data_IF_985274528868
#
_entry.id   IF_985274528868
#
_cell.length_a   1.000
_cell.length_b   1.000
_cell.length_c   1.000
_cell.angle_alpha   90.00
_cell.angle_beta   90.00
_cell.angle_gamma   90.00
#
_symmetry.space_group_name_H-M   'P 1'
#
loop_
_entity.id
_entity.type
_entity.pdbx_description
1 polymer ?
#
# COMPACT_ATOMS: atom_id res chain seq x y z
N UNK A 1 -12.11 -24.03 -5.39
CA UNK A 1 -10.85 -23.69 -6.12
C UNK A 1 -10.03 -23.08 -5.37
N UNK A 2 -8.72 -23.03 -5.90
CA UNK A 2 -7.53 -22.09 -4.63
C UNK A 2 -7.37 -21.43 -5.20
N UNK A 3 -6.90 -20.09 -4.14
CA UNK A 3 -6.43 -18.85 -4.95
C UNK A 3 -4.89 -18.28 -4.19
N UNK A 4 -4.69 -17.31 -5.57
CA UNK A 4 -3.54 -16.77 -4.95
C UNK A 4 -3.27 -15.43 -4.42
N UNK A 5 -2.81 -14.83 -3.74
CA UNK A 5 -2.91 -13.38 -2.98
C UNK A 5 -1.55 -13.13 -3.68
N UNK A 6 -2.05 -11.65 -3.72
CA UNK A 6 -1.17 -10.41 -3.77
C UNK A 6 -1.13 -9.20 -3.16
N UNK A 7 0.13 -8.61 -2.29
CA UNK A 7 -0.45 -7.23 -1.97
C UNK A 7 0.68 -6.18 -2.66
N UNK A 8 -0.60 -5.55 -3.11
CA UNK A 8 -0.16 -4.36 -3.81
C UNK A 8 -0.63 -2.53 -3.62
N UNK A 9 0.02 -1.86 -4.26
CA UNK A 9 -0.54 -0.33 -4.74
C UNK A 9 -1.14 0.09 -5.90
N UNK A 10 -0.51 -0.50 -7.07
CA UNK A 10 -0.47 -0.27 -8.71
C UNK A 10 -0.54 1.22 -8.53
N UNK A 11 1.20 1.95 -8.40
CA UNK A 11 0.37 3.32 -8.35
C UNK A 11 1.63 4.33 -9.71
N UNK A 12 0.86 3.97 -10.84
CA UNK A 12 -0.40 3.28 -11.36
C UNK A 12 0.52 1.79 -11.61
N UNK A 13 -1.30 0.67 -12.35
CA UNK A 13 -0.45 -0.08 -12.66
C UNK A 13 -0.06 -0.14 -14.10
N UNK A 14 1.27 -1.53 -14.19
CA UNK A 14 2.56 -1.01 -15.40
C UNK A 14 2.40 -2.59 -15.72
N UNK A 15 3.83 -2.52 -16.80
CA UNK A 15 3.68 -3.87 -17.05
C UNK A 15 4.54 -4.82 -16.39
N UNK A 16 5.34 -4.35 -15.35
CA UNK A 16 6.02 -5.15 -14.15
C UNK A 16 4.67 -5.91 -13.30
N UNK A 17 3.72 -5.15 -13.06
CA UNK A 17 2.48 -5.24 -12.37
C UNK A 17 1.83 -6.55 -13.03
N UNK A 18 1.68 -6.34 -14.52
CA UNK A 18 0.88 -7.24 -15.40
C UNK A 18 1.66 -8.78 -15.42
N UNK A 19 3.27 -8.31 -15.60
CA UNK A 19 4.34 -9.71 -15.33
C UNK A 19 3.96 -10.14 -14.14
N UNK A 20 3.49 -9.82 -13.14
CA UNK A 20 3.73 -10.47 -11.53
C UNK A 20 2.12 -11.06 -11.58
N UNK A 21 1.13 -10.54 -12.16
CA UNK A 21 -0.09 -11.00 -11.71
C UNK A 21 0.10 -12.50 -12.65
N UNK A 22 0.53 -12.36 -13.91
CA UNK A 22 0.46 -13.47 -14.26
C UNK A 22 1.35 -14.78 -13.90
N UNK A 23 2.52 -14.32 -13.53
CA UNK A 23 2.89 -15.32 -12.73
C UNK A 23 2.50 -15.60 -11.82
N UNK A 24 1.89 -15.06 -10.91
CA UNK A 24 1.10 -15.47 -9.82
C UNK A 24 0.30 -16.74 -9.94
N UNK A 25 -0.37 -16.70 -11.14
CA UNK A 25 -1.09 -17.78 -11.89
C UNK A 25 -0.30 -18.77 -12.03
N UNK A 26 0.89 -18.38 -13.02
CA UNK A 26 1.52 -19.77 -13.38
C UNK A 26 2.39 -20.43 -12.52
N UNK A 27 3.00 -20.04 -11.51
CA UNK A 27 3.80 -20.35 -10.19
C UNK A 27 2.78 -21.59 -9.43
N UNK A 28 1.44 -21.22 -9.70
CA UNK A 28 1.27 -21.47 -7.89
C UNK A 28 -0.27 -22.60 -8.65
N UNK A 29 -0.48 -22.27 -9.90
CA UNK A 29 -1.75 -22.96 -10.53
C UNK A 29 -3.22 -22.27 -10.08
N UNK A 30 -3.33 -21.26 -9.11
CA UNK A 30 -4.62 -21.33 -8.87
C UNK A 30 -5.10 -20.79 -9.68
N UNK A 31 -6.66 -20.93 -9.33
CA UNK A 31 -8.06 -20.73 -9.82
C UNK A 31 -8.08 -19.40 -9.58
N UNK A 32 -8.47 -18.28 -8.85
CA UNK A 32 -8.92 -17.28 -8.61
C UNK A 32 -7.13 -16.49 -8.16
N UNK A 33 -6.65 -15.44 -8.70
CA UNK A 33 -5.94 -13.87 -8.28
C UNK A 33 -6.73 -13.01 -7.60
N UNK A 34 -6.16 -13.24 -6.20
CA UNK A 34 -6.57 -12.11 -5.62
C UNK A 34 -5.94 -10.87 -5.03
N UNK A 35 -6.06 -10.00 -5.35
CA UNK A 35 -5.44 -8.57 -4.99
C UNK A 35 -6.33 -7.67 -3.61
N UNK A 36 -5.03 -8.26 -2.47
CA UNK A 36 -5.11 -6.82 -1.58
C UNK A 36 -4.34 -5.79 -1.87
N UNK A 37 -5.14 -4.08 -2.15
CA UNK A 37 -4.56 -3.05 -3.05
C UNK A 37 -4.84 -2.27 -2.01
N UNK A 38 -3.66 -1.13 -1.54
CA UNK A 38 -4.10 -0.19 -0.75
C UNK A 38 -4.69 0.60 -1.58
N UNK A 39 -6.02 1.36 -0.62
CA UNK A 39 -6.66 2.49 -1.07
C UNK A 39 -6.27 3.68 -1.44
N UNK A 40 -7.01 4.76 -1.56
CA UNK A 40 -6.35 5.90 -2.08
C UNK A 40 -5.06 6.46 -1.33
N UNK A 41 -4.47 5.93 -0.23
CA UNK A 41 -3.19 6.83 0.46
C UNK A 41 -2.17 5.71 0.43
N UNK A 42 -0.80 5.54 0.50
CA UNK A 42 -0.37 4.53 0.27
C UNK A 42 0.78 4.22 1.30
N UNK A 43 1.61 3.21 1.10
CA UNK A 43 2.84 2.90 2.65
C UNK A 43 3.25 3.68 2.55
N UNK A 44 4.03 4.41 1.34
CA UNK A 44 5.10 5.38 1.29
C UNK A 44 4.80 7.16 1.97
N UNK A 45 3.57 6.78 2.30
CA UNK A 45 2.37 8.07 2.66
C UNK A 45 2.24 9.09 1.59
N UNK A 46 2.21 8.97 0.53
CA UNK A 46 1.98 9.52 -0.73
C UNK A 46 0.14 9.15 -1.50
N UNK A 47 -0.44 10.17 -1.94
CA UNK A 47 -1.52 9.75 -2.67
C UNK A 47 -1.44 9.08 -3.40
N UNK A 48 -2.24 8.06 -3.85
CA UNK A 48 -2.19 7.20 -5.17
C UNK A 48 -2.77 8.50 -6.51
N UNK A 49 -2.14 8.29 -7.36
CA UNK A 49 -1.59 8.79 -8.69
C UNK A 49 -3.08 8.66 -9.45
N UNK A 50 -4.16 7.75 -9.39
CA UNK A 50 -5.55 7.49 -9.90
C UNK A 50 -6.15 6.82 -8.90
N UNK A 51 -7.36 7.40 -8.27
CA UNK A 51 -8.54 6.58 -7.20
C UNK A 51 -8.40 4.97 -7.23
N UNK A 52 -8.55 4.52 -5.95
CA UNK A 52 -8.56 3.05 -5.85
C UNK A 52 -9.71 2.22 -6.94
N UNK A 53 -10.58 2.97 -7.12
CA UNK A 53 -11.28 2.46 -8.05
C UNK A 53 -10.94 2.22 -9.55
N UNK A 54 -10.44 2.90 -9.99
CA UNK A 54 -9.64 3.37 -11.73
C UNK A 54 -9.00 2.15 -11.11
N UNK A 55 -7.89 1.89 -9.78
CA UNK A 55 -7.00 1.10 -10.08
C UNK A 55 -7.32 -0.61 -9.68
N UNK A 56 -8.28 -0.60 -9.15
CA UNK A 56 -9.46 -2.03 -8.71
C UNK A 56 -9.42 -2.49 -10.18
N UNK A 57 -9.92 -1.30 -10.98
CA UNK A 57 -10.87 -2.37 -12.63
C UNK A 57 -9.26 -2.41 -13.32
N UNK A 58 -8.03 -1.06 -13.46
CA UNK A 58 -7.14 -1.55 -14.14
C UNK A 58 -6.77 -2.78 -13.18
N UNK A 59 -6.34 -2.98 -12.47
CA UNK A 59 -5.92 -4.36 -11.88
C UNK A 59 -7.12 -6.12 -12.51
N UNK A 60 -8.60 -5.47 -12.43
CA UNK A 60 -9.27 -6.97 -13.01
C UNK A 60 -8.77 -6.93 -14.11
N UNK A 61 -8.72 -5.66 -14.97
CA UNK A 61 -8.69 -6.14 -16.93
C UNK A 61 -7.10 -6.45 -16.87
N UNK A 62 -6.22 -6.49 -16.01
CA UNK A 62 -4.85 -7.48 -16.06
C UNK A 62 -4.66 -8.38 -15.75
N UNK A 63 -5.68 -9.35 -14.90
CA UNK A 63 -6.00 -10.31 -14.82
C UNK A 63 -5.63 -11.20 -12.87
N UNK A 64 -6.01 -10.00 -12.42
CA UNK A 64 -6.92 -9.69 -11.03
C UNK A 64 -8.36 -10.54 -11.08
N UNK A 65 -8.69 -11.13 -10.08
CA UNK A 65 -10.47 -11.64 -10.54
C UNK A 65 -11.10 -11.11 -9.29
N UNK A 66 -10.45 -10.87 -7.54
CA UNK A 66 -10.65 -10.15 -7.01
C UNK A 66 -10.23 -8.99 -6.29
N UNK A 67 -10.23 -7.90 -6.38
CA UNK A 67 -9.79 -6.74 -5.91
C UNK A 67 -10.28 -6.40 -3.81
N UNK A 68 -9.30 -6.27 -3.39
CA UNK A 68 -9.96 -6.16 -1.81
C UNK A 68 -9.00 -4.79 -1.37
N UNK A 69 -9.57 -3.73 -0.57
CA UNK A 69 -9.30 -2.74 -0.30
C UNK A 69 -8.11 -3.63 1.01
N UNK A 70 -6.61 -2.66 1.14
CA UNK A 70 -6.10 -2.48 2.35
C UNK A 70 -6.61 -1.56 3.47
N UNK A 71 -7.17 -1.64 3.66
CA UNK A 71 -7.30 -0.22 4.69
C UNK A 71 -6.06 0.48 5.90
N UNK A 72 -6.51 1.47 5.15
CA UNK A 72 -5.96 3.27 5.31
C UNK A 72 -5.10 2.80 7.06
N UNK A 73 -5.58 2.08 7.67
CA UNK A 73 -4.86 1.68 8.89
C UNK A 73 -3.52 1.07 9.16
N UNK A 74 -3.33 0.05 8.07
CA UNK A 74 -2.69 -0.79 7.36
C UNK A 74 -2.05 -0.19 6.16
N UNK A 75 -2.26 0.84 5.07
CA UNK A 75 -2.07 0.95 4.29
C UNK A 75 -0.81 2.05 3.81
N UNK A 76 -1.14 2.91 5.11
CA UNK A 76 -0.01 4.16 5.33
C UNK A 76 0.91 3.68 6.65
N UNK A 77 1.04 2.30 6.70
CA UNK A 77 1.88 2.01 7.94
C UNK A 77 3.49 1.94 7.77
N UNK A 78 4.40 1.84 8.04
CA UNK A 78 5.48 0.87 8.09
C UNK A 78 5.74 -0.57 7.76
N UNK A 79 6.37 -1.03 6.93
CA UNK A 79 6.53 -2.94 6.72
C UNK A 79 6.04 -3.68 6.68
N UNK A 80 6.44 -3.62 8.49
CA UNK A 80 5.47 -4.42 9.20
C UNK A 80 4.30 -4.72 9.41
N UNK A 81 3.51 -3.95 9.57
CA UNK A 81 2.17 -3.59 9.68
C UNK A 81 1.49 -3.61 8.37
N UNK A 82 1.84 -2.74 7.28
CA UNK A 82 1.41 -2.87 5.97
C UNK A 82 1.24 -4.26 5.69
N UNK A 83 2.27 -5.16 5.92
CA UNK A 83 2.53 -6.63 5.71
C UNK A 83 2.01 -7.36 6.40
N UNK A 84 1.84 -7.04 7.37
CA UNK A 84 0.85 -7.74 8.53
C UNK A 84 -0.67 -7.30 8.26
N UNK A 85 -1.01 -6.33 7.84
CA UNK A 85 -2.34 -5.78 7.42
C UNK A 85 -2.84 -6.62 5.84
N UNK A 86 -2.06 -6.72 5.04
CA UNK A 86 -1.74 -7.54 3.74
C UNK A 86 -1.99 -9.00 4.24
N UNK A 87 -1.19 -9.38 4.91
CA UNK A 87 -1.27 -10.96 5.46
C UNK A 87 -2.57 -11.92 6.03
N UNK A 88 -3.47 -11.12 7.02
CA UNK A 88 -4.35 -10.75 7.22
C UNK A 88 -5.29 -11.22 6.58
N UNK A 89 -5.28 -10.35 5.65
CA UNK A 89 -6.58 -9.95 4.50
C UNK A 89 -6.68 -11.46 4.11
N UNK A 90 -5.42 -12.08 3.17
CA UNK A 90 -5.58 -12.83 2.28
C UNK A 90 -5.33 -14.16 2.96
N UNK A 91 -4.96 -14.30 4.67
CA UNK A 91 -5.45 -15.35 4.61
C UNK A 91 -7.24 -15.71 5.65
N UNK A 92 -7.69 -14.38 5.80
CA UNK A 92 -9.27 -14.48 6.02
C UNK A 92 -9.86 -15.04 4.67
N UNK A 93 -9.61 -14.74 4.11
CA UNK A 93 -10.05 -15.13 1.78
C UNK A 93 -9.49 -16.56 2.01
N UNK A 94 -9.08 -16.70 2.73
CA UNK A 94 -8.67 -18.51 2.49
C UNK A 94 -8.19 -18.70 1.25
N UNK A 95 -7.33 -17.38 0.95
CA UNK A 95 -5.88 -17.82 -0.12
C UNK A 95 -4.70 -18.98 0.12
N UNK A 96 -4.24 -19.60 -0.56
CA UNK A 96 -3.29 -20.97 -0.09
C UNK A 96 -1.44 -20.66 -0.59
N UNK A 97 -1.67 -19.29 -1.33
CA UNK A 97 -0.26 -19.18 -1.35
C UNK A 97 0.04 -17.53 -1.60
N UNK A 98 0.70 -16.74 -1.56
CA UNK A 98 0.54 -15.66 -1.79
C UNK A 98 2.67 -15.13 -2.54
N UNK A 99 2.45 -14.73 -3.56
CA UNK A 99 2.98 -14.16 -4.74
C UNK A 99 3.65 -12.83 -4.33
N UNK A 100 4.86 -12.47 -4.68
CA UNK A 100 5.06 -11.26 -4.38
C UNK A 100 6.30 -10.89 -5.06
N UNK A 101 7.12 -9.80 -5.56
CA UNK A 101 8.93 -9.38 -6.37
C UNK A 101 9.54 -9.40 -4.84
N UNK A 102 10.51 -9.65 -5.27
CA UNK A 102 11.79 -9.31 -4.49
C UNK A 102 12.87 -9.06 -4.97
N UNK A 103 14.18 -8.37 -5.13
CA UNK A 103 15.04 -7.72 -5.20
C UNK A 103 15.79 -9.02 -5.54
N UNK A 104 15.91 -9.78 -4.21
CA UNK A 104 16.79 -11.33 -3.85
C UNK A 104 15.92 -11.88 -3.50
N UNK A 105 15.20 -12.86 -4.72
CA UNK A 105 14.12 -14.08 -4.55
C UNK A 105 15.12 -15.15 -3.81
N UNK A 106 16.18 -15.44 -4.00
CA UNK A 106 16.94 -16.62 -2.85
C UNK A 106 17.27 -16.56 -2.23
N UNK A 107 17.26 -15.20 -1.33
CA UNK A 107 17.15 -15.12 -0.06
C UNK A 107 16.60 -15.64 0.92
N UNK A 108 16.78 -16.69 1.51
CA UNK A 108 16.07 -17.92 2.45
C UNK A 108 15.03 -16.66 3.66
N UNK A 109 14.09 -15.83 3.09
CA UNK A 109 13.32 -15.23 3.89
C UNK A 109 12.70 -15.94 5.55
N UNK A 110 12.24 -17.29 5.78
CA UNK A 110 11.64 -17.87 6.30
C UNK A 110 13.03 -17.84 7.71
N UNK A 111 14.31 -18.62 6.96
CA UNK A 111 15.35 -18.42 8.02
C UNK A 111 15.67 -17.20 8.85
N UNK A 112 15.52 -15.67 7.71
CA UNK A 112 15.73 -14.70 8.34
C UNK A 112 14.51 -13.97 9.28
N UNK A 113 13.75 -14.48 9.02
CA UNK A 113 12.17 -13.95 9.72
C UNK A 113 12.00 -15.15 11.06
N UNK A 114 12.79 -16.18 11.37
CA UNK A 114 12.98 -17.32 12.20
C UNK A 114 13.70 -16.56 13.12
N UNK A 115 15.27 -16.04 12.26
CA UNK A 115 16.05 -15.98 13.68
C UNK A 115 16.10 -14.60 14.16
N UNK A 116 15.44 -13.44 13.65
CA UNK A 116 14.77 -12.14 14.42
C UNK A 116 13.95 -12.30 15.45
N UNK A 117 12.74 -12.74 15.27
CA UNK A 117 11.69 -13.74 16.47
C UNK A 117 12.20 -14.16 17.41
N UNK A 118 13.06 -15.18 17.75
CA UNK A 118 13.96 -15.36 18.53
C UNK A 118 14.90 -14.00 19.16
N UNK A 119 14.80 -13.23 19.29
CA UNK A 119 15.55 -11.80 19.26
C UNK A 119 14.74 -10.84 19.50
N UNK A 120 13.44 -10.64 19.83
CA UNK A 120 12.23 -9.51 19.42
C UNK A 120 12.59 -9.06 20.87
N UNK A 121 13.50 -9.46 21.85
CA UNK A 121 13.76 -8.84 23.27
C UNK A 121 14.76 -7.78 22.57
N UNK A 122 15.82 -7.58 22.01
CA UNK A 122 17.01 -6.78 21.57
C UNK A 122 17.04 -5.34 20.99
N UNK A 123 15.37 -5.16 20.43
CA UNK A 123 15.72 -3.86 20.03
C UNK A 123 14.97 -2.80 20.55
N UNK A 124 15.87 -2.21 21.78
CA UNK A 124 15.71 -1.33 22.93
C UNK A 124 16.56 -0.18 22.81
N UNK A 125 17.33 0.31 21.92
CA UNK A 125 18.28 0.93 21.95
C UNK A 125 17.60 2.22 21.02
N UNK A 126 17.53 3.04 22.05
CA UNK A 126 16.65 4.69 21.46
C UNK A 126 17.44 5.57 20.33
N UNK A 127 18.90 5.18 20.47
CA UNK A 127 19.72 6.01 19.58
C UNK A 127 19.76 5.80 17.59
N UNK A 128 19.17 4.82 17.15
CA UNK A 128 19.67 4.57 15.71
C UNK A 128 17.85 4.17 15.32
N UNK A 129 17.87 4.51 13.88
CA UNK A 129 16.66 4.35 13.49
C UNK A 129 16.32 2.50 13.42
N UNK A 130 14.66 2.41 13.70
CA UNK A 130 14.66 1.22 13.43
C UNK A 130 14.93 -0.06 12.51
N UNK A 131 15.22 0.67 11.34
CA UNK A 131 16.04 -0.30 10.11
C UNK A 131 17.10 0.00 10.10
N UNK A 132 17.73 0.44 10.91
CA UNK A 132 19.52 0.51 11.42
C UNK A 132 19.35 -0.75 12.71
N UNK A 133 18.52 -0.63 13.30
CA UNK A 133 19.22 -1.76 14.38
C UNK A 133 18.10 -3.11 14.17
N UNK A 134 17.42 -3.03 13.23
CA UNK A 134 16.77 -4.08 12.59
C UNK A 134 17.76 -4.68 12.40
N UNK A 135 18.48 -4.17 11.06
CA UNK A 135 19.69 -4.46 10.24
C UNK A 135 20.59 -5.00 11.16
N UNK A 136 20.90 -4.58 12.28
CA UNK A 136 22.34 -4.91 12.86
C UNK A 136 22.34 -6.06 14.08
N UNK A 137 20.92 -6.07 14.33
CA UNK A 137 20.38 -7.23 14.54
C UNK A 137 20.41 -8.66 13.45
N UNK A 138 20.11 -8.53 12.34
CA UNK A 138 19.98 -9.35 11.47
C UNK A 138 21.13 -9.90 11.05
N UNK A 139 22.38 -9.11 10.77
CA UNK A 139 23.59 -9.20 10.20
C UNK A 139 24.09 -10.00 11.42
N UNK A 140 23.71 -9.36 12.70
CA UNK A 140 24.63 -10.11 13.82
C UNK A 140 24.29 -11.83 14.19
N UNK A 141 22.64 -12.03 13.66
CA UNK A 141 21.83 -13.49 13.60
C UNK A 141 22.29 -14.48 12.35
N UNK A 142 22.47 -13.39 11.03
CA UNK A 142 22.28 -14.23 9.71
C UNK A 142 23.57 -14.37 9.00
N UNK A 143 24.03 -13.20 9.13
CA UNK A 143 25.12 -12.34 8.12
C UNK A 143 24.72 -11.81 7.11
N UNK A 144 23.12 -11.54 7.23
CA UNK A 144 22.53 -10.70 5.98
C UNK A 144 21.96 -9.44 6.19
N UNK A 145 22.01 -8.29 5.58
CA UNK A 145 21.18 -6.90 5.51
C UNK A 145 20.61 -6.67 4.80
N UNK A 146 19.08 -6.11 4.79
CA UNK A 146 18.27 -6.33 3.73
C UNK A 146 17.88 -4.61 3.84
N UNK A 147 18.67 -4.09 2.61
CA UNK A 147 18.39 -2.28 2.30
C UNK A 147 17.62 -2.40 0.93
N UNK A 148 17.37 -3.03 0.32
CA UNK A 148 16.24 -3.01 -0.48
C UNK A 148 14.80 -3.23 -0.15
N UNK A 149 13.78 -2.60 -0.35
CA UNK A 149 12.93 -2.22 -0.22
C UNK A 149 11.48 -3.15 -0.38
N UNK A 150 12.16 -4.04 -1.58
CA UNK A 150 11.26 -4.93 -1.37
C UNK A 150 11.41 -6.28 -0.75
N UNK A 151 12.84 -6.82 -0.64
CA UNK A 151 13.49 -7.36 0.13
C UNK A 151 12.86 -7.76 2.13
N UNK A 152 13.21 -6.13 2.22
CA UNK A 152 12.83 -5.72 3.20
C UNK A 152 11.06 -6.10 3.51
N UNK A 153 10.38 -5.50 2.54
CA UNK A 153 8.72 -6.16 2.43
C UNK A 153 8.82 -8.02 2.23
N UNK A 154 9.31 -8.44 1.64
CA UNK A 154 9.31 -10.02 1.69
C UNK A 154 9.85 -10.62 3.08
N UNK A 155 10.63 -9.97 3.45
CA UNK A 155 11.21 -10.49 5.19
C UNK A 155 9.64 -10.09 6.03
N UNK A 156 8.97 -9.08 6.25
CA UNK A 156 8.07 -8.77 6.49
C UNK A 156 6.85 -9.46 6.52
N UNK A 157 6.31 -9.94 5.44
CA UNK A 157 5.32 -10.82 5.02
C UNK A 157 5.48 -12.32 5.68
N UNK A 158 7.51 -12.44 5.46
CA UNK A 158 7.22 -14.09 5.93
C UNK A 158 7.13 -14.13 7.39
N UNK A 159 7.89 -12.78 8.23
CA UNK A 159 7.10 -12.63 9.70
C UNK A 159 6.02 -12.59 10.10
N UNK A 160 5.16 -12.05 9.02
CA UNK A 160 3.71 -11.73 9.47
C UNK A 160 2.96 -13.31 9.20
N UNK A 161 3.30 -14.33 8.11
CA UNK A 161 2.92 -15.20 7.84
C UNK A 161 2.98 -16.33 8.74
N UNK A 162 4.34 -16.25 9.48
CA UNK A 162 4.48 -17.16 10.99
C UNK A 162 3.61 -16.85 12.04
N UNK A 163 2.88 -16.09 12.09
CA UNK A 163 2.27 -15.89 13.24
C UNK A 163 0.49 -16.03 12.75
N UNK A 164 0.39 -16.86 11.53
CA UNK A 164 -1.41 -17.23 11.32
C UNK A 164 -1.13 -18.68 12.36
N UNK A 165 -2.26 -18.91 12.13
CA UNK A 165 -2.62 -20.23 12.70
C UNK A 165 -2.58 -21.54 10.92
N UNK A 166 -2.77 -20.93 10.01
CA UNK A 166 -2.40 -21.77 9.04
C UNK A 166 -1.64 -20.30 8.07
N UNK A 167 -0.20 -20.79 8.24
CA UNK A 167 0.95 -19.83 7.40
C UNK A 167 0.44 -20.21 5.66
N UNK A 168 0.21 -19.40 5.07
CA UNK A 168 0.21 -19.47 3.68
C UNK A 168 1.78 -19.91 3.12
N UNK A 169 1.52 -20.51 1.73
CA UNK A 169 3.01 -20.96 1.13
C UNK A 169 3.54 -19.47 0.30
N UNK A 170 4.73 -18.87 0.83
CA UNK A 170 5.04 -17.68 0.11
C UNK A 170 6.00 -18.16 -0.97
N UNK A 171 5.61 -17.30 -2.08
CA UNK A 171 6.58 -17.58 -2.96
C UNK A 171 7.31 -16.16 -3.53
N UNK A 172 8.48 -15.86 -3.11
CA UNK A 172 9.77 -14.88 -4.12
C UNK A 172 9.83 -14.67 -5.64
N UNK A 173 9.32 -13.68 -6.65
CA UNK A 173 9.99 -13.71 -7.61
C UNK A 173 10.95 -12.62 -7.74
N UNK A 174 11.73 -12.88 -8.43
CA UNK A 174 12.62 -11.34 -9.47
C UNK A 174 11.46 -10.81 -9.87
N UNK A 175 11.71 -9.63 -9.39
CA UNK A 175 11.36 -7.88 -10.08
C UNK A 175 12.15 -8.01 -11.60
N UNK A 176 11.04 -7.88 -12.46
CA UNK A 176 11.42 -7.48 -13.50
C UNK A 176 11.15 -5.88 -14.66
N UNK A 177 12.43 -5.35 -13.66
CA UNK A 177 11.95 -3.78 -13.58
C UNK A 177 13.43 -3.11 -13.66
N UNK A 178 13.35 -1.94 -14.35
CA UNK A 178 14.83 -1.22 -13.85
C UNK A 178 14.95 -0.59 -12.56
N UNK A 179 16.16 -0.55 -11.91
CA UNK A 179 16.01 -0.47 -10.53
C UNK A 179 15.23 0.52 -9.49
N UNK A 180 14.94 0.55 -8.58
CA UNK A 180 13.52 1.08 -7.96
C UNK A 180 14.09 2.76 -7.41
N UNK A 181 15.53 2.81 -7.63
CA UNK A 181 16.32 4.68 -8.02
C UNK A 181 16.15 5.39 -9.03
N UNK A 182 15.25 4.30 -10.38
CA UNK A 182 15.52 4.92 -11.71
C UNK A 182 14.33 5.74 -11.53
N UNK A 183 14.38 7.34 -11.83
CA UNK A 183 12.69 8.06 -11.63
C UNK A 183 12.95 8.38 -13.34
N UNK A 184 13.50 7.79 -14.15
CA UNK A 184 13.50 7.87 -15.67
C UNK A 184 12.72 6.84 -16.65
N UNK A 185 12.70 7.03 -17.85
CA UNK A 185 12.49 5.26 -18.52
C UNK A 185 13.23 5.21 -19.39
N UNK A 186 14.36 4.22 -19.57
CA UNK A 186 15.40 3.85 -20.14
C UNK A 186 14.27 3.96 -21.59
N UNK A 187 15.32 4.27 -22.55
CA UNK A 187 15.12 4.06 -23.96
C UNK A 187 14.65 2.77 -24.35
N UNK A 188 13.83 2.50 -25.05
CA UNK A 188 13.24 1.30 -25.61
C UNK A 188 12.93 0.16 -24.70
N UNK A 189 13.05 0.12 -23.16
CA UNK A 189 12.46 -0.21 -22.39
C UNK A 189 10.95 -0.76 -22.12
N UNK A 190 10.77 -1.88 -21.70
CA UNK A 190 9.05 -2.43 -21.47
C UNK A 190 8.88 -2.40 -20.18
N UNK A 191 9.75 -2.26 -19.20
CA UNK A 191 9.53 -2.22 -17.99
C UNK A 191 10.09 -1.01 -17.11
N UNK A 192 9.62 -0.20 -16.46
CA UNK A 192 9.81 1.14 -15.54
C UNK A 192 9.34 0.46 -13.99
N UNK A 193 9.80 1.53 -13.65
CA UNK A 193 9.25 1.47 -11.74
C UNK A 193 8.44 2.44 -11.70
N UNK A 194 7.52 2.25 -10.50
CA UNK A 194 6.19 3.38 -10.33
C UNK A 194 6.34 4.26 -10.68
N UNK A 195 7.59 5.04 -10.05
CA UNK A 195 8.11 6.16 -9.53
C UNK A 195 8.48 7.27 -11.26
N UNK A 196 8.52 6.33 -12.15
CA UNK A 196 9.54 6.90 -12.92
C UNK A 196 8.15 6.78 -14.29
N UNK A 197 7.53 6.00 -13.98
CA UNK A 197 5.72 5.75 -14.65
C UNK A 197 4.92 7.21 -14.25
N UNK A 198 4.94 7.38 -12.52
CA UNK A 198 4.24 8.86 -12.22
C UNK A 198 4.76 9.61 -12.40
N UNK A 199 5.97 10.23 -13.10
CA UNK A 199 6.61 11.40 -13.16
C UNK A 199 6.75 11.43 -15.19
N UNK A 200 6.65 10.25 -15.67
CA UNK A 200 6.05 10.61 -17.07
C UNK A 200 5.17 11.11 -17.23
N UNK A 201 3.99 10.38 -16.28
CA UNK A 201 2.58 10.76 -16.57
C UNK A 201 2.34 12.25 -15.92
N UNK A 202 2.77 12.71 -14.84
CA UNK A 202 2.84 14.23 -14.22
C UNK A 202 3.61 15.28 -15.80
N UNK A 203 4.64 14.45 -16.35
CA UNK A 203 5.23 15.55 -16.86
C UNK A 203 4.37 15.46 -18.53
N UNK A 204 3.79 14.47 -18.65
CA UNK A 204 3.18 14.36 -19.87
C UNK A 204 3.67 14.08 -21.08
N UNK A 205 5.00 13.09 -20.94
CA UNK A 205 5.81 12.63 -21.98
C UNK A 205 4.86 10.99 -22.21
N UNK A 206 4.18 11.18 -22.60
CA UNK A 206 3.10 10.14 -23.01
C UNK A 206 3.89 8.88 -24.53
N UNK A 207 4.77 9.50 -24.55
CA UNK A 207 6.05 8.78 -25.93
C UNK A 207 6.47 7.70 -25.23
N UNK A 208 7.14 7.90 -23.96
CA UNK A 208 8.33 7.02 -22.96
C UNK A 208 6.90 6.19 -22.30
N UNK A 209 6.21 6.78 -21.67
CA UNK A 209 4.96 6.20 -21.25
C UNK A 209 3.89 4.82 -21.79
N UNK A 210 3.86 4.86 -23.05
CA UNK A 210 3.16 4.40 -23.74
C UNK A 210 4.01 2.34 -23.56
N UNK A 211 4.75 2.52 -23.88
CA UNK A 211 5.40 1.43 -23.70
C UNK A 211 5.53 0.77 -22.75
N UNK A 212 5.29 1.10 -21.81
CA UNK A 212 6.00 1.00 -20.22
C UNK A 212 4.42 0.48 -19.43
N UNK A 213 3.33 0.59 -19.77
CA UNK A 213 2.08 0.45 -19.76
C UNK A 213 1.12 -0.40 -20.26
N UNK A 214 -0.14 -0.77 -19.78
CA UNK A 214 -1.15 -1.70 -20.54
C UNK A 214 -2.14 0.16 -20.89
N UNK A 215 -2.76 -0.52 -21.85
CA UNK A 215 -3.25 0.25 -22.44
C UNK A 215 -4.40 1.00 -21.75
N UNK A 216 -5.38 0.43 -21.08
CA UNK A 216 -6.25 0.64 -20.39
C UNK A 216 -5.51 1.87 -19.16
N UNK A 217 -4.27 1.52 -19.11
CA UNK A 217 -3.86 2.42 -17.71
C UNK A 217 -2.72 3.73 -18.41
N UNK A 218 -2.52 3.53 -19.85
CA UNK A 218 -2.50 4.49 -20.60
C UNK A 218 -3.56 5.51 -20.57
N UNK A 219 -4.87 4.75 -21.09
CA UNK A 219 -6.09 5.70 -21.07
C UNK A 219 -6.37 6.30 -20.06
N UNK A 220 -6.25 5.72 -18.91
CA UNK A 220 -6.21 6.40 -17.38
C UNK A 220 -5.60 7.33 -16.75
N UNK A 221 -4.44 7.05 -17.42
CA UNK A 221 -3.56 8.30 -17.15
C UNK A 221 -3.44 9.43 -18.13
N UNK A 222 -3.95 9.06 -19.45
CA UNK A 222 -4.19 10.49 -20.02
C UNK A 222 -5.58 11.16 -20.19
N UNK A 223 -7.11 10.53 -19.39
CA UNK A 223 -7.64 10.73 -19.27
C UNK A 223 -8.91 11.97 -17.90
N UNK A 224 -7.66 11.11 -17.27
CA UNK A 224 -7.84 11.26 -15.55
C UNK A 224 -7.30 12.06 -14.64
N UNK A 225 -7.85 13.00 -13.89
CA UNK A 225 -6.85 14.03 -13.34
C UNK A 225 -6.13 13.53 -12.01
N UNK A 226 -5.01 13.04 -12.54
CA UNK A 226 -3.91 12.70 -11.57
C UNK A 226 -3.76 13.63 -10.54
N UNK A 227 -3.38 12.52 -9.47
CA UNK A 227 -2.80 13.24 -7.83
C UNK A 227 -1.45 13.30 -7.96
N UNK A 228 -1.21 14.21 -6.48
CA UNK A 228 0.05 14.23 -6.21
C UNK A 228 0.17 15.25 -4.93
N UNK A 229 1.20 14.89 -4.00
CA UNK A 229 0.83 15.82 -2.48
C UNK A 229 0.76 16.99 -2.78
N UNK A 230 1.23 17.34 -4.01
CA UNK A 230 1.04 19.31 -4.33
C UNK A 230 -0.58 19.68 -3.71
N UNK A 231 -1.33 18.81 -4.66
CA UNK A 231 -2.85 18.82 -4.71
C UNK A 231 -3.35 19.12 -3.03
N UNK A 232 -2.56 18.38 -2.36
CA UNK A 232 -3.35 17.95 -0.90
C UNK A 232 -2.37 19.35 -0.11
N UNK A 233 -1.38 19.88 -0.03
CA UNK A 233 -0.32 20.80 0.21
C UNK A 233 -1.67 21.93 1.23
N UNK A 234 -2.42 22.36 0.57
CA UNK A 234 -2.99 23.64 1.13
C UNK A 234 -4.00 23.11 2.48
N UNK A 235 -4.45 21.71 2.33
CA UNK A 235 -5.58 21.20 3.07
C UNK A 235 -4.60 20.94 4.30
N UNK A 236 -3.41 20.44 4.20
CA UNK A 236 -2.35 19.86 5.42
C UNK A 236 -2.32 20.91 5.81
N UNK A 237 -1.43 21.99 5.08
CA UNK A 237 -0.75 22.93 5.95
C UNK A 237 -2.24 23.93 6.68
N UNK A 238 -3.19 23.89 6.13
CA UNK A 238 -4.51 24.93 6.94
C UNK A 238 -4.26 24.25 8.12
N UNK A 239 -4.70 22.86 8.02
CA UNK A 239 -4.65 22.22 9.43
C UNK A 239 -3.63 22.05 10.42
N UNK A 240 -2.51 22.19 9.84
CA UNK A 240 -1.11 22.13 11.06
C UNK A 240 -0.90 23.54 11.30
N UNK A 241 -1.73 24.52 10.98
CA UNK A 241 -1.32 25.94 11.06
C UNK A 241 -2.60 26.19 12.21
N UNK A 242 -3.62 25.71 12.16
CA UNK A 242 -5.24 25.70 12.97
C UNK A 242 -5.34 24.52 13.63
N UNK A 243 -4.53 23.75 14.19
CA UNK A 243 -5.06 22.38 15.09
C UNK A 243 -3.87 22.75 16.36
N UNK A 244 -4.74 22.54 17.42
CA UNK A 244 -3.74 22.65 18.77
C UNK A 244 -3.02 21.22 18.50
N UNK A 245 -2.08 22.06 19.55
CA UNK A 245 -0.47 20.57 19.48
C UNK A 245 -0.84 19.52 20.03
N UNK A 246 -1.63 19.93 21.33
CA UNK A 246 -1.86 18.53 22.18
C UNK A 246 -3.02 17.55 20.95
N UNK A 247 -3.68 17.98 20.15
CA UNK A 247 -4.30 17.12 19.36
C UNK A 247 -3.10 16.59 18.15
N UNK A 248 -2.88 17.20 17.61
CA UNK A 248 -1.50 17.03 16.69
C UNK A 248 -0.53 15.79 17.14
N UNK A 249 -0.08 15.79 18.39
CA UNK A 249 0.63 15.28 19.26
C UNK A 249 0.24 13.94 18.91
N UNK A 250 -1.24 13.66 18.88
CA UNK A 250 -1.95 12.09 18.62
C UNK A 250 -1.87 11.62 17.85
N UNK A 251 -1.28 12.29 16.39
CA UNK A 251 -1.82 11.64 15.34
C UNK A 251 -0.64 10.62 15.00
N UNK A 252 -1.12 9.29 14.19
CA UNK A 252 -0.39 8.40 14.15
C UNK A 252 1.10 8.65 13.77
N UNK A 253 1.91 7.66 14.41
CA UNK A 253 3.20 8.07 14.00
C UNK A 253 3.71 9.33 14.31
N UNK A 254 3.41 10.05 14.80
CA UNK A 254 3.85 11.47 15.48
C UNK A 254 4.59 11.28 16.48
N UNK A 255 6.14 11.58 16.85
CA UNK A 255 6.89 11.04 18.15
C UNK A 255 7.23 12.54 18.58
N UNK A 256 7.25 12.49 19.97
CA UNK A 256 7.45 13.71 20.73
C UNK A 256 8.25 14.87 20.45
N UNK A 257 7.75 15.99 20.07
CA UNK A 257 8.36 17.09 19.46
C UNK A 257 8.58 17.56 17.65
N UNK A 258 7.83 16.37 16.75
CA UNK A 258 7.91 16.43 16.30
C UNK A 258 6.59 17.16 15.57
N UNK A 259 5.53 17.28 16.57
CA UNK A 259 4.22 18.13 16.01
C UNK A 259 4.56 19.73 16.07
N UNK A 260 5.49 20.08 17.04
CA UNK A 260 6.42 21.44 17.18
C UNK A 260 6.79 21.63 15.57
N UNK A 261 7.54 20.79 15.36
CA UNK A 261 8.56 21.13 14.12
C UNK A 261 7.79 21.29 13.04
N UNK A 262 6.66 20.41 12.87
CA UNK A 262 6.20 20.26 11.98
C UNK A 262 5.16 21.77 11.66
N UNK A 263 4.50 22.17 12.78
CA UNK A 263 3.13 23.47 12.66
C UNK A 263 4.68 24.65 12.34
N UNK A 264 5.48 24.66 13.29
CA UNK A 264 6.94 25.73 12.61
C UNK A 264 7.16 26.09 11.85
N UNK A 265 7.34 25.09 11.18
CA UNK A 265 7.51 24.19 9.56
C UNK A 265 6.50 24.93 8.43
N UNK A 266 5.27 24.52 8.53
CA UNK A 266 4.40 24.76 8.15
C UNK A 266 3.77 25.96 7.78
N UNK A 267 4.49 26.95 8.60
CA UNK A 267 4.22 28.25 8.74
C UNK A 267 5.20 29.23 7.88
N UNK A 268 5.71 28.29 7.13
CA UNK A 268 7.13 29.31 6.16
C UNK A 268 6.96 28.43 4.72
N UNK A 269 7.07 27.20 4.69
CA UNK A 269 7.03 26.24 3.76
C UNK A 269 5.72 27.14 2.86
N UNK A 270 6.35 26.86 1.30
CA UNK A 270 5.72 27.45 0.03
C UNK A 270 5.16 26.02 -0.49
N UNK A 271 5.25 24.75 -0.33
CA UNK A 271 4.83 23.77 -1.23
C UNK A 271 5.24 22.34 0.09
N UNK A 272 4.69 21.38 -0.65
CA UNK A 272 5.01 20.44 0.24
C UNK A 272 6.12 19.41 0.37
N UNK A 273 6.94 19.71 -0.86
CA UNK A 273 8.12 19.14 -1.14
C UNK A 273 9.26 20.12 0.01
N UNK A 274 9.17 21.63 -0.28
CA UNK A 274 9.91 22.39 0.85
C UNK A 274 9.41 22.15 2.30
N UNK A 275 8.03 22.15 2.43
CA UNK A 275 7.64 21.28 4.10
C UNK A 275 8.19 20.23 4.42
N UNK A 276 8.13 19.06 3.64
CA UNK A 276 9.21 18.00 4.04
C UNK A 276 10.61 17.86 4.44
N UNK A 277 11.16 18.90 3.33
CA UNK A 277 12.88 19.44 3.49
C UNK A 277 13.09 19.90 4.32
N UNK A 278 12.37 20.94 5.06
CA UNK A 278 12.44 21.75 6.04
C UNK A 278 12.23 20.46 7.51
N UNK A 279 10.80 20.28 7.68
CA UNK A 279 10.67 19.18 8.50
C UNK A 279 12.49 18.16 8.85
N UNK A 280 12.69 17.57 7.67
CA UNK A 280 13.90 16.25 7.89
C UNK A 280 14.57 16.85 8.95
N UNK A 281 15.40 15.64 9.68
CA UNK A 281 15.87 15.29 10.65
C UNK A 281 17.12 14.34 10.11
N UNK A 282 17.75 14.13 11.09
CA UNK A 282 18.90 12.30 10.88
C UNK A 282 17.61 11.26 11.78
N UNK A 283 16.82 11.76 12.57
CA UNK A 283 15.84 10.46 13.20
C UNK A 283 15.12 10.16 12.13
N UNK A 284 14.47 11.06 11.49
CA UNK A 284 12.85 10.79 10.53
C UNK A 284 13.48 10.84 8.70
N UNK A 285 13.19 9.44 8.41
CA UNK A 285 13.42 9.19 6.91
C UNK A 285 12.07 9.87 6.10
N UNK A 286 12.18 10.04 5.14
CA UNK A 286 11.22 11.37 3.85
C UNK A 286 9.74 10.11 4.36
N UNK A 287 10.23 8.70 4.12
CA UNK A 287 8.66 8.25 4.05
C UNK A 287 8.13 8.48 5.33
N UNK A 288 8.56 8.32 6.91
CA UNK A 288 8.19 8.40 8.05
C UNK A 288 7.60 9.80 7.81
N UNK A 289 8.34 11.06 7.34
CA UNK A 289 7.67 12.08 7.36
C UNK A 289 6.58 12.47 6.73
N UNK A 290 6.62 11.72 5.66
CA UNK A 290 5.25 11.60 4.82
C UNK A 290 3.83 11.02 5.27
N UNK A 291 4.19 9.53 5.50
CA UNK A 291 3.00 8.62 6.55
C UNK A 291 2.36 9.33 7.78
N UNK A 292 3.40 10.69 8.54
CA UNK A 292 3.01 11.48 9.44
C UNK A 292 2.32 12.39 8.81
N UNK A 293 2.79 12.94 7.79
CA UNK A 293 1.72 14.13 7.33
C UNK A 293 0.35 13.49 6.46
N UNK A 294 0.34 12.19 6.33
CA UNK A 294 -0.65 11.27 5.86
C UNK A 294 -1.71 11.27 7.37
N UNK A 295 -1.05 10.90 8.05
CA UNK A 295 -2.25 10.45 9.26
C UNK A 295 -2.46 12.31 9.71
N UNK A 296 -1.65 13.15 9.51
CA UNK A 296 -2.06 14.53 9.88
C UNK A 296 -3.63 15.45 9.50
N UNK A 297 -2.78 14.95 7.78
CA UNK A 297 -4.44 15.44 6.80
C UNK A 297 -5.76 14.53 6.84
N UNK A 298 -4.89 13.42 7.08
CA UNK A 298 -6.77 12.32 7.61
C UNK A 298 -7.02 12.54 8.58
N UNK A 299 -6.49 13.16 10.07
CA UNK A 299 -6.63 13.05 11.03
C UNK A 299 -7.01 11.94 11.94
N UNK A 300 -6.15 10.93 11.50
CA UNK A 300 -5.59 9.83 11.70
C UNK A 300 -4.77 9.71 13.11
N UNK A 301 -5.20 9.44 14.45
CA UNK A 301 -5.48 9.43 15.59
C UNK A 301 -4.24 7.70 15.88
N UNK A 302 -3.57 7.93 16.88
CA UNK A 302 -2.82 6.07 17.13
C UNK A 302 -4.19 5.24 17.56
N UNK A 303 -4.70 6.12 18.34
CA UNK A 303 -5.63 5.17 19.09
C UNK A 303 -6.55 4.48 18.85
N UNK A 304 -7.34 5.39 17.50
CA UNK A 304 -7.87 4.58 15.86
C UNK A 304 -7.63 4.26 14.93
N UNK A 305 -6.40 4.19 14.73
CA UNK A 305 -5.81 3.50 14.08
C UNK A 305 -5.10 1.82 14.70
N UNK A 306 -5.36 2.14 15.92
CA UNK A 306 -4.71 0.90 16.75
C UNK A 306 -6.38 0.33 16.97
N UNK A 307 -7.18 0.95 17.56
CA UNK A 307 -8.55 0.46 17.20
C UNK A 307 -9.37 -0.86 16.00
N UNK A 308 -8.30 0.20 15.02
CA UNK A 308 -9.08 0.00 13.47
C UNK A 308 -8.01 -1.45 13.17
N UNK A 309 -7.18 -1.54 13.48
CA UNK A 309 -6.31 -2.74 13.23
C UNK A 309 -6.88 -4.25 14.07
N UNK A 310 -7.52 -3.97 15.55
CA UNK A 310 -7.95 -5.30 16.04
C UNK A 310 -9.65 -5.42 15.64
N UNK A 311 -9.70 -4.88 15.00
CA UNK A 311 -11.03 -4.79 14.54
C UNK A 311 -11.32 -4.72 13.20
N UNK A 312 -10.51 -5.83 12.20
CA UNK A 312 -10.29 -5.34 11.12
C UNK A 312 -11.64 -6.18 10.16
N UNK A 313 -11.19 -6.06 8.62
CA UNK A 313 -12.41 -6.00 7.27
C UNK A 313 -12.17 -6.48 6.09
N UNK A 314 -12.74 -7.17 5.67
CA UNK A 314 -12.73 -7.41 4.17
C UNK A 314 -13.54 -6.28 3.21
N UNK A 315 -13.25 -5.29 2.70
CA UNK A 315 -13.71 -4.62 1.67
C UNK A 315 -13.05 -4.70 0.13
N UNK A 316 -13.93 -5.08 -0.69
CA UNK A 316 -14.31 -5.62 -2.07
C UNK A 316 -14.51 -3.98 -2.86
N UNK A 317 -13.27 -3.94 -3.73
CA UNK A 317 -13.40 -2.96 -4.82
C UNK A 317 -14.12 -3.55 -6.07
N UNK A 318 -13.81 -4.74 -6.76
CA UNK A 318 -14.28 -5.54 -7.75
C UNK A 318 -13.77 -6.89 -8.12
N UNK A 319 -14.60 -7.39 -8.63
CA UNK A 319 -14.55 -8.95 -9.56
C UNK A 319 -14.69 -9.00 -10.56
N UNK A 320 -14.35 -10.15 -11.09
CA UNK A 320 -14.92 -10.85 -12.29
C UNK A 320 -15.37 -12.26 -11.57
N UNK A 321 -16.49 -12.41 -13.14
CA UNK A 321 -17.05 -13.75 -12.76
C UNK A 321 -16.03 -15.13 -11.61
N UNK A 322 -15.01 -15.11 -11.98
CA UNK A 322 -14.23 -15.86 -11.60
C UNK A 322 -14.12 -15.79 -10.11
N UNK A 323 -13.84 -14.61 -9.62
CA UNK A 323 -13.64 -13.99 -8.04
C UNK A 323 -14.89 -13.74 -7.11
N UNK A 324 -16.00 -13.47 -7.98
CA UNK A 324 -17.44 -13.78 -7.76
C UNK A 324 -17.50 -15.38 -6.92
N UNK A 325 -17.30 -16.28 -8.03
CA UNK A 325 -16.95 -17.67 -7.24
C UNK A 325 -16.49 -18.23 -6.40
N UNK A 326 -15.30 -17.47 -6.56
CA UNK A 326 -14.01 -17.76 -5.31
C UNK A 326 -14.74 -17.13 -4.13
N UNK A 327 -15.43 -15.35 -4.28
CA UNK A 327 -16.05 -15.05 -2.73
C UNK A 327 -17.09 -16.01 -2.71
N UNK A 328 -18.25 -16.63 -3.41
CA UNK A 328 -18.99 -17.53 -3.20
C UNK A 328 -19.16 -18.55 -2.32
N UNK A 329 -17.75 -19.21 -2.94
CA UNK A 329 -17.31 -20.29 -1.93
C UNK A 329 -17.00 -20.30 -0.40
N UNK A 330 -15.98 -19.12 -0.50
CA UNK A 330 -15.54 -18.94 1.02
C UNK A 330 -16.20 -17.87 2.29
N UNK A 331 -17.40 -16.68 1.78
CA UNK A 331 -17.95 -16.28 2.70
C UNK A 331 -18.67 -16.34 3.63
N UNK A 332 -18.88 -17.54 3.59
CA UNK A 332 -19.81 -18.26 4.85
C UNK A 332 -18.99 -18.55 5.95
N UNK A 333 -17.32 -18.44 5.67
CA UNK A 333 -16.63 -18.84 6.79
C UNK A 333 -15.60 -18.22 6.91
N UNK A 334 -15.86 -16.94 6.50
CA UNK A 334 -14.88 -15.79 6.70
C UNK A 334 -14.91 -15.37 8.49
N UNK A 335 -13.54 -15.39 8.69
CA UNK A 335 -12.90 -15.06 10.26
C UNK A 335 -13.60 -13.27 10.39
N UNK A 336 -13.59 -12.62 9.27
CA UNK A 336 -14.01 -11.02 9.43
C UNK A 336 -15.03 -10.69 9.05
N UNK A 337 -15.73 -9.77 9.01
CA UNK A 337 -17.27 -9.16 8.21
C UNK A 337 -16.41 -8.56 6.68
N UNK A 338 -17.41 -8.80 5.66
CA UNK A 338 -17.14 -8.92 4.63
C UNK A 338 -18.13 -7.67 4.34
N UNK A 339 -17.76 -5.99 3.66
CA UNK A 339 -18.17 -5.33 2.65
C UNK A 339 -18.25 -4.67 1.38
N UNK A 340 -19.20 -4.86 0.70
CA UNK A 340 -19.46 -4.32 -0.85
C UNK A 340 -19.51 -2.92 -0.92
N UNK A 341 -20.72 -2.55 -0.06
CA UNK A 341 -21.27 -1.41 0.21
C UNK A 341 -20.82 -1.02 1.15
N UNK A 342 -20.41 0.78 1.31
CA UNK A 342 -20.78 1.58 2.37
C UNK A 342 -22.22 2.24 2.28
N UNK A 343 -22.34 2.07 3.41
CA UNK A 343 -23.78 2.71 3.64
C UNK A 343 -23.93 3.92 5.26
N UNK A 344 -24.53 5.03 5.02
CA UNK A 344 -24.59 5.79 5.98
C UNK A 344 -23.93 5.54 7.95
N UNK A 345 -24.63 4.19 7.83
CA UNK A 345 -24.18 3.53 9.09
C UNK A 345 -22.74 3.19 9.02
N UNK A 346 -21.99 2.33 8.56
CA UNK A 346 -20.43 1.66 8.25
C UNK A 346 -19.46 3.27 8.30
N UNK A 347 -20.16 4.23 7.87
CA UNK A 347 -18.71 5.10 7.46
C UNK A 347 -18.89 5.88 8.72
N UNK A 348 -20.26 5.72 9.83
CA UNK A 348 -19.96 6.22 10.97
C UNK A 348 -19.19 5.46 11.78
N UNK A 349 -19.32 4.14 11.57
CA UNK A 349 -18.84 3.34 12.64
C UNK A 349 -17.49 2.39 11.89
N UNK A 350 -17.77 1.25 11.49
CA UNK A 350 -16.49 0.52 10.92
C UNK A 350 -15.70 1.05 10.17
N UNK A 351 -16.14 1.96 9.04
CA UNK A 351 -15.16 1.86 8.24
C UNK A 351 -15.12 3.28 7.82
N UNK A 352 -14.92 4.05 8.94
CA UNK A 352 -14.53 6.02 9.57
C UNK A 352 -14.21 6.19 8.77
N UNK A 353 -12.83 5.23 9.16
CA UNK A 353 -11.06 6.03 8.17
C UNK A 353 -11.31 6.00 7.00
N UNK A 354 -11.61 4.23 6.41
CA UNK A 354 -11.44 4.77 5.05
C UNK A 354 -12.09 5.66 4.75
N UNK A 355 -13.71 5.73 4.75
CA UNK A 355 -14.29 6.99 4.17
C UNK A 355 -13.89 7.81 4.26
N UNK A 356 -13.00 8.50 5.32
CA UNK A 356 -12.71 9.69 5.68
C UNK A 356 -11.29 10.08 4.78
N UNK A 357 -10.52 8.76 4.40
CA UNK A 357 -9.41 8.95 3.61
C UNK A 357 -9.91 8.96 2.05
N UNK A 358 -10.98 8.36 1.98
CA UNK A 358 -11.49 8.35 0.58
C UNK A 358 -12.10 9.84 0.94
N UNK A 359 -13.11 10.69 1.42
CA UNK A 359 -13.47 11.80 1.05
C UNK A 359 -12.39 13.21 1.22
N UNK A 360 -11.24 13.03 1.84
CA UNK A 360 -10.27 13.58 1.53
C UNK A 360 -9.38 13.79 0.39
N UNK A 361 -9.60 12.27 -0.33
CA UNK A 361 -9.07 12.15 -1.72
C UNK A 361 -10.14 12.88 -2.63
N UNK A 362 -11.04 12.89 -2.65
CA UNK A 362 -12.42 13.52 -3.43
C UNK A 362 -12.52 14.58 -3.02
N UNK A 363 -11.77 15.71 -2.15
CA UNK A 363 -11.51 17.23 -3.19
C UNK A 363 -11.23 17.48 -4.05
N UNK A 364 -10.39 16.72 -4.18
CA UNK A 364 -9.13 17.25 -5.66
C UNK A 364 -9.88 16.22 -6.87
N UNK A 365 -10.62 14.91 -6.92
CA UNK A 365 -10.65 14.79 -8.39
C UNK A 365 -12.25 14.71 -8.54
N UNK A 366 -12.89 15.17 -7.33
CA UNK A 366 -14.40 15.44 -7.22
C UNK A 366 -15.35 14.04 -7.70
N UNK A 367 -14.67 12.75 -7.29
CA UNK A 367 -15.32 11.42 -7.83
C UNK A 367 -15.30 10.73 -6.41
N UNK A 368 -17.08 10.55 -6.16
CA UNK A 368 -17.44 9.96 -5.15
C UNK A 368 -16.54 8.66 -4.68
N UNK A 369 -15.91 8.22 -3.80
CA UNK A 369 -14.63 7.25 -3.37
C UNK A 369 -15.67 6.39 -2.56
N UNK A 370 -16.59 6.50 -2.51
CA UNK A 370 -17.31 5.49 -0.47
C UNK A 370 -18.86 5.07 -0.56
N UNK A 371 -19.37 6.09 -0.17
CA UNK A 371 -21.15 5.97 0.36
C UNK A 371 -21.65 5.12 -1.19
N UNK A 372 -22.52 4.57 -0.89
CA UNK A 372 -23.03 3.59 -1.78
C UNK A 372 -22.40 3.24 -3.58
N UNK A 373 -20.99 3.10 -3.24
CA UNK A 373 -20.40 3.17 -4.73
C UNK A 373 -20.32 1.31 -4.44
N UNK A 374 -20.47 1.29 -5.56
CA UNK A 374 -20.68 -0.75 -5.89
C UNK A 374 -19.33 -1.25 -6.37
N UNK A 375 -18.75 -1.86 -6.02
CA UNK A 375 -17.54 -2.66 -6.57
C UNK A 375 -18.08 -2.83 -8.24
N UNK A 376 -16.73 -2.95 -8.51
CA UNK A 376 -16.95 -3.59 -10.28
C UNK A 376 -17.10 -4.77 -10.34
N UNK A 377 -18.04 -5.11 -11.50
CA UNK A 377 -18.51 -6.41 -12.00
C UNK A 377 -18.31 -6.62 -13.48
N UNK A 378 -16.44 -6.95 -13.58
CA UNK A 378 -16.45 -6.99 -14.94
C UNK A 378 -17.08 -8.14 -15.86
N UNK A 379 -17.67 -8.10 -16.79
CA UNK A 379 -18.42 -9.79 -17.66
C UNK A 379 -17.21 -10.59 -17.68
N UNK A 380 -17.36 -11.69 -18.05
CA UNK A 380 -16.73 -13.23 -18.49
C UNK A 380 -16.11 -12.13 -19.82
N UNK A 381 -14.60 -11.87 -19.95
CA UNK A 381 -13.93 -12.17 -20.92
C UNK A 381 -13.30 -13.29 -21.42
N UNK A 382 -14.17 -12.96 -22.64
CA UNK A 382 -13.76 -14.32 -23.95
C UNK A 382 -12.46 -14.38 -24.22
N UNK A 383 -11.85 -15.21 -23.85
CA UNK A 383 -9.89 -14.75 -23.67
C UNK A 383 -9.57 -14.64 -25.40
#
# INVERSE_FOLDING_TARGET
MQAVGLITEYNPLHNGHRYHLRQAQQLTNADCVIVVMSGDWLQRGEPAILDKWTRAKLALENGADLVIELPVFFATQPAHLFARGGIELLSALDCTSVVFGAEHPELDFQRLATAIAARQGSFTHYNATFATQFNAALQAATGVTLTAANDMLSFCYYAANQTLAHPMQLLPIKRRQADHATTTIAADSRYASGTAVRQAALAQDWAALKPVVPADTFTALTTQRLQRWSDFWPFLQYQLLTVDVARSGQYDQMAEGLEYRMQAMAQHATTFDDFIHQVKSKRYTYTRLQRVATAALLQLTQAEVQKAQAHNYLRVLGFTPKGQAYLHQVKKQLPLPLYTKINQDLRQHALNLDYRAGRVYQLINGQSQDLYRQPWRLPVTIG
#
